data_IF_649377883260
#
_entry.id   IF_649377883260
#
_cell.length_a   1.000
_cell.length_b   1.000
_cell.length_c   1.000
_cell.angle_alpha   90.00
_cell.angle_beta   90.00
_cell.angle_gamma   90.00
#
_symmetry.space_group_name_H-M   'P 1'
#
loop_
_entity.id
_entity.type
_entity.pdbx_description
1 polymer ?
#
# COMPACT_ATOMS: atom_id res chain seq x y z
N UNK A 1 -31.97 -9.75 24.21
CA UNK A 1 -31.28 -10.01 22.86
C UNK A 1 -30.12 -10.34 22.64
N UNK A 2 -30.06 -11.54 21.99
CA UNK A 2 -29.31 -12.62 21.88
C UNK A 2 -28.34 -12.16 20.74
N UNK A 3 -26.71 -11.74 21.48
CA UNK A 3 -26.04 -11.83 20.54
C UNK A 3 -25.58 -13.28 19.38
N UNK A 4 -26.18 -12.58 18.02
CA UNK A 4 -25.83 -13.41 16.86
C UNK A 4 -24.30 -13.86 17.01
N UNK A 5 -23.70 -15.20 17.03
CA UNK A 5 -22.03 -15.23 17.11
C UNK A 5 -21.92 -15.86 15.71
N UNK A 6 -22.68 -15.46 14.27
CA UNK A 6 -22.62 -15.84 12.90
C UNK A 6 -21.94 -14.61 12.41
N UNK A 7 -21.86 -13.64 12.93
CA UNK A 7 -20.86 -12.83 12.15
C UNK A 7 -19.65 -13.85 11.72
N UNK A 8 -19.01 -14.20 11.07
CA UNK A 8 -17.77 -14.62 10.50
C UNK A 8 -16.85 -13.33 10.05
N UNK A 9 -16.36 -12.83 11.14
CA UNK A 9 -15.28 -11.28 11.17
C UNK A 9 -14.61 -11.70 9.85
N UNK A 10 -15.14 -11.84 8.25
CA UNK A 10 -14.49 -11.38 7.14
C UNK A 10 -13.08 -10.98 7.09
N UNK A 11 -12.20 -12.33 6.63
CA UNK A 11 -10.87 -11.45 7.14
C UNK A 11 -10.71 -10.18 6.25
N UNK A 12 -9.97 -9.35 6.76
CA UNK A 12 -9.60 -8.04 6.34
C UNK A 12 -8.74 -7.95 5.41
N UNK A 13 -8.55 -9.11 4.75
CA UNK A 13 -7.50 -8.91 3.22
C UNK A 13 -7.77 -10.39 2.71
N UNK A 14 -7.56 -10.61 1.15
CA UNK A 14 -7.81 -11.70 0.77
C UNK A 14 -6.17 -11.86 -0.24
N UNK A 15 -5.91 -13.58 0.10
CA UNK A 15 -4.28 -13.75 -0.98
C UNK A 15 -4.80 -14.87 -1.92
N UNK A 16 -4.84 -14.06 -2.69
CA UNK A 16 -5.23 -15.08 -4.45
C UNK A 16 -4.11 -15.77 -5.07
N UNK A 17 -4.37 -17.30 -5.25
CA UNK A 17 -2.95 -18.01 -5.34
C UNK A 17 -2.69 -17.71 -6.62
N UNK A 18 -1.55 -17.46 -7.24
CA UNK A 18 -0.84 -17.73 -8.28
C UNK A 18 -0.05 -18.64 -8.68
N UNK A 19 0.73 -18.78 -10.20
CA UNK A 19 1.86 -20.11 -10.19
C UNK A 19 2.57 -19.94 -8.93
N UNK A 20 2.88 -21.61 -8.66
CA UNK A 20 3.84 -21.30 -7.67
C UNK A 20 5.23 -21.65 -7.49
N UNK A 21 5.79 -21.47 -9.25
CA UNK A 21 7.00 -20.68 -9.26
C UNK A 21 6.99 -18.92 -9.77
N UNK A 22 5.97 -18.43 -9.20
CA UNK A 22 5.62 -17.45 -9.92
C UNK A 22 6.58 -16.11 -8.65
N UNK A 23 6.99 -15.51 -8.96
CA UNK A 23 7.63 -14.49 -7.57
C UNK A 23 7.23 -13.63 -7.35
N UNK A 24 6.06 -13.14 -8.27
CA UNK A 24 5.15 -11.60 -8.33
C UNK A 24 4.08 -11.70 -7.40
N UNK A 25 4.01 -10.88 -6.57
CA UNK A 25 3.11 -10.32 -5.99
C UNK A 25 2.11 -8.99 -6.24
N UNK A 26 1.31 -9.21 -6.60
CA UNK A 26 0.30 -7.47 -7.08
C UNK A 26 -0.28 -7.47 -5.81
N UNK A 27 0.11 -6.51 -4.74
CA UNK A 27 -0.18 -5.55 -4.20
C UNK A 27 -1.31 -4.49 -4.07
N UNK A 28 -2.71 -4.56 -3.82
CA UNK A 28 -3.77 -3.62 -4.02
C UNK A 28 -4.05 -3.48 -2.77
N UNK A 29 -3.69 -2.57 -1.94
CA UNK A 29 -3.50 -2.12 -0.57
C UNK A 29 -5.13 -1.07 -0.49
N UNK A 30 -5.39 -0.07 -1.43
CA UNK A 30 -6.44 0.48 -1.04
C UNK A 30 -8.19 1.05 -2.14
N UNK A 31 -8.04 -0.25 -2.32
CA UNK A 31 -9.10 -0.30 -3.80
C UNK A 31 -10.83 -0.84 -3.03
N UNK A 32 -10.36 -0.86 -1.79
CA UNK A 32 -11.79 -1.21 -0.67
C UNK A 32 -12.63 -0.01 -0.48
N UNK A 33 -13.68 -0.04 -0.33
CA UNK A 33 -14.78 1.13 0.21
C UNK A 33 -14.77 0.81 1.60
N UNK A 34 -14.95 -1.06 2.30
CA UNK A 34 -15.47 -1.39 3.30
C UNK A 34 -15.58 -0.78 4.61
N UNK A 35 -16.22 -0.69 5.83
CA UNK A 35 -15.57 0.10 6.83
C UNK A 35 -16.41 -0.70 7.80
N UNK A 36 -16.19 -1.30 8.52
CA UNK A 36 -17.20 -2.39 9.67
C UNK A 36 -18.44 -1.25 10.79
N UNK A 37 -18.83 -1.44 11.02
CA UNK A 37 -20.01 -0.35 11.80
C UNK A 37 -19.13 -0.60 13.25
N UNK A 38 -18.39 -0.88 13.66
CA UNK A 38 -17.71 -0.54 14.83
C UNK A 38 -16.47 0.74 14.31
N UNK A 39 -16.12 0.34 13.36
CA UNK A 39 -15.10 1.57 12.65
C UNK A 39 -16.18 2.98 12.27
N UNK A 40 -16.92 2.63 12.08
CA UNK A 40 -17.60 3.66 11.22
C UNK A 40 -18.22 4.34 12.42
N UNK A 41 -18.73 3.70 13.16
CA UNK A 41 -19.39 4.91 14.99
C UNK A 41 -17.87 5.82 15.62
N UNK A 42 -16.85 5.09 14.67
CA UNK A 42 -15.51 6.30 15.43
C UNK A 42 -15.33 7.45 14.33
N UNK A 43 -16.04 7.83 13.63
CA UNK A 43 -16.14 8.48 12.27
C UNK A 43 -16.86 9.59 12.36
N UNK A 44 -16.70 11.00 12.46
CA UNK A 44 -17.83 11.86 12.74
C UNK A 44 -18.85 12.15 11.32
N UNK A 45 -17.78 12.04 10.48
CA UNK A 45 -18.70 12.81 9.06
C UNK A 45 -20.17 11.57 9.16
N UNK A 46 -21.26 12.54 8.19
CA UNK A 46 -22.31 12.07 7.96
C UNK A 46 -22.02 10.79 6.53
N UNK A 47 -23.20 10.13 6.29
CA UNK A 47 -22.71 9.09 5.31
C UNK A 47 -22.93 9.60 3.92
N UNK A 48 -23.20 10.93 3.51
CA UNK A 48 -22.65 11.94 2.16
C UNK A 48 -21.27 12.25 2.15
N UNK A 49 -20.69 12.66 3.37
CA UNK A 49 -19.45 13.08 3.65
C UNK A 49 -18.32 12.26 3.35
N UNK A 50 -18.78 11.02 4.04
CA UNK A 50 -18.41 9.90 4.12
C UNK A 50 -17.84 9.45 2.79
N UNK A 51 -19.36 8.78 1.94
CA UNK A 51 -19.45 8.68 0.98
C UNK A 51 -18.40 9.76 -0.32
N UNK A 52 -18.39 11.06 -0.44
CA UNK A 52 -17.28 11.90 -1.23
C UNK A 52 -15.69 11.66 -0.46
N UNK A 53 -15.71 11.56 0.91
CA UNK A 53 -14.17 11.48 1.44
C UNK A 53 -13.61 9.61 1.12
N UNK A 54 -14.38 8.89 0.63
CA UNK A 54 -14.47 7.23 -0.08
C UNK A 54 -13.56 7.55 -1.53
N UNK A 55 -14.81 8.42 -2.37
CA UNK A 55 -14.53 8.77 -3.47
C UNK A 55 -12.76 9.25 -4.08
N UNK A 56 -12.67 10.40 -2.65
CA UNK A 56 -10.99 10.64 -3.37
C UNK A 56 -10.03 9.32 -2.51
N UNK A 57 -10.21 9.26 -1.94
CA UNK A 57 -8.64 8.22 -0.61
C UNK A 57 -8.90 7.00 -1.70
N UNK A 58 -10.06 6.24 -2.43
CA UNK A 58 -10.05 4.73 -2.73
C UNK A 58 -9.08 5.63 -3.77
N UNK A 59 -8.63 4.07 -4.28
CA UNK A 59 -7.62 3.36 -5.73
C UNK A 59 -8.86 2.78 -6.57
N UNK A 60 -9.84 4.13 -6.92
CA UNK A 60 -10.90 2.79 -7.59
C UNK A 60 -10.43 2.23 -8.68
N UNK A 61 -11.08 0.91 -8.92
CA UNK A 61 -10.89 -0.19 -10.08
C UNK A 61 -9.59 -1.02 -9.74
N UNK A 62 -8.42 -0.65 -9.21
CA UNK A 62 -6.88 -0.99 -8.99
C UNK A 62 -7.08 -2.29 -8.79
N UNK A 63 -8.34 -3.52 -8.16
CA UNK A 63 -8.42 -4.69 -8.02
C UNK A 63 -9.02 -5.14 -9.56
N UNK A 64 -9.89 -4.36 -9.79
CA UNK A 64 -9.96 -5.44 -11.80
C UNK A 64 -8.96 -4.95 -12.65
N UNK A 65 -8.08 -3.85 -12.48
CA UNK A 65 -6.73 -3.99 -12.78
C UNK A 65 -5.81 -4.80 -12.54
N UNK A 66 -5.25 -5.44 -11.34
CA UNK A 66 -4.78 -6.53 -10.48
C UNK A 66 -5.11 -8.02 -11.24
N UNK A 67 -6.70 -7.93 -11.38
CA UNK A 67 -7.25 -9.04 -11.66
C UNK A 67 -6.67 -9.30 -13.38
N UNK A 68 -7.15 -8.43 -13.90
CA UNK A 68 -6.80 -8.29 -15.29
C UNK A 68 -5.21 -8.78 -15.99
N UNK A 69 -4.64 -7.85 -15.63
CA UNK A 69 -3.09 -8.13 -15.18
C UNK A 69 -2.77 -9.39 -14.95
N UNK A 70 -3.28 -10.09 -13.73
CA UNK A 70 -3.00 -11.38 -13.46
C UNK A 70 -3.51 -11.92 -14.41
N UNK A 71 -4.73 -12.30 -15.32
CA UNK A 71 -5.11 -13.19 -16.39
C UNK A 71 -4.67 -13.00 -17.10
N UNK A 72 -3.94 -11.84 -17.67
CA UNK A 72 -2.66 -11.53 -18.83
C UNK A 72 -1.57 -11.91 -18.95
N UNK A 73 -1.00 -11.99 -17.48
CA UNK A 73 0.47 -13.01 -17.64
C UNK A 73 0.54 -14.15 -18.14
N UNK A 74 2.20 -14.39 -18.41
CA UNK A 74 2.55 -15.74 -19.06
C UNK A 74 2.71 -17.05 -17.86
N UNK A 75 2.64 -15.97 -16.61
CA UNK A 75 3.19 -16.79 -15.59
C UNK A 75 2.05 -15.72 -14.28
N UNK A 76 1.30 -16.81 -14.08
CA UNK A 76 -0.08 -16.04 -12.71
C UNK A 76 0.44 -15.54 -11.88
N UNK A 77 0.53 -14.23 -11.40
CA UNK A 77 1.34 -13.23 -10.07
C UNK A 77 -0.21 -13.93 -9.00
N UNK A 78 0.71 -13.81 -7.59
CA UNK A 78 -0.56 -13.61 -6.87
C UNK A 78 -0.57 -12.98 -6.40
N UNK A 79 -1.75 -12.54 -5.92
CA UNK A 79 -2.50 -11.34 -6.15
C UNK A 79 -2.83 -10.60 -3.98
N UNK A 80 -2.48 -9.81 -3.39
CA UNK A 80 -3.02 -9.62 -2.00
C UNK A 80 -3.46 -8.13 -2.16
N UNK A 81 -5.31 -8.83 -1.83
CA UNK A 81 -6.11 -7.20 -1.64
C UNK A 81 -6.41 -7.01 -0.44
N UNK A 82 -6.05 -5.83 -0.13
CA UNK A 82 -6.90 -5.25 1.48
C UNK A 82 -8.81 -5.23 1.09
N UNK A 83 -9.49 -5.84 1.91
CA UNK A 83 -11.13 -5.72 1.33
C UNK A 83 -11.58 -5.05 2.31
N UNK A 84 -10.56 -3.72 3.02
CA UNK A 84 -11.13 -2.68 4.05
C UNK A 84 -10.54 -1.50 2.98
N UNK A 85 -11.50 -0.37 3.87
CA UNK A 85 -10.97 1.38 3.13
C UNK A 85 -9.59 1.26 3.89
N UNK A 86 -8.83 2.38 3.47
CA UNK A 86 -7.92 3.10 4.07
C UNK A 86 -8.39 3.55 5.16
N UNK A 87 -9.65 4.04 5.08
CA UNK A 87 -10.05 4.92 6.12
C UNK A 87 -10.20 4.12 7.37
N UNK A 88 -9.94 2.77 7.58
CA UNK A 88 -10.03 1.62 8.72
C UNK A 88 -9.05 2.01 9.18
N UNK A 89 -7.69 2.10 8.69
CA UNK A 89 -6.09 1.63 9.00
C UNK A 89 -5.58 1.85 7.61
N UNK A 90 -4.38 2.59 7.04
CA UNK A 90 -3.87 2.60 5.83
C UNK A 90 -2.36 1.86 6.19
N UNK A 91 -2.66 0.61 5.36
CA UNK A 91 -1.47 -0.58 5.54
C UNK A 91 -0.23 0.05 5.04
N UNK A 92 -0.17 1.23 4.68
CA UNK A 92 1.02 1.67 3.90
C UNK A 92 1.52 2.91 4.62
N UNK A 93 1.08 3.35 5.51
CA UNK A 93 1.65 4.46 6.98
C UNK A 93 2.16 3.82 7.84
N UNK A 94 3.39 4.03 8.30
CA UNK A 94 4.04 3.49 9.99
C UNK A 94 3.01 3.86 10.93
N UNK A 95 3.32 2.82 11.86
CA UNK A 95 1.71 3.09 12.48
C UNK A 95 2.44 3.51 14.09
N UNK A 96 4.09 4.18 14.00
CA UNK A 96 4.37 4.62 15.17
C UNK A 96 4.72 6.21 14.22
N UNK A 97 5.17 6.89 15.45
CA UNK A 97 6.25 8.52 15.05
C UNK A 97 6.89 8.49 14.10
N UNK A 98 7.58 8.12 13.09
CA UNK A 98 8.41 7.54 12.26
C UNK A 98 7.40 8.10 11.00
N UNK A 99 5.82 8.52 11.48
CA UNK A 99 5.22 8.07 10.67
C UNK A 99 4.66 10.30 9.80
N UNK A 100 5.23 10.71 8.98
CA UNK A 100 5.55 11.97 8.91
C UNK A 100 4.18 12.40 8.64
N UNK A 101 3.32 11.87 7.73
CA UNK A 101 1.69 12.41 7.54
C UNK A 101 0.88 12.50 8.73
N UNK A 102 0.83 11.52 9.91
CA UNK A 102 0.72 11.41 11.07
C UNK A 102 0.26 13.70 11.96
N UNK A 103 1.44 14.23 11.52
CA UNK A 103 1.57 15.84 11.79
C UNK A 103 -0.14 16.11 10.79
N UNK A 104 -0.34 15.78 9.71
CA UNK A 104 -1.58 16.25 8.84
C UNK A 104 -2.51 15.47 9.44
N UNK A 105 -2.79 14.39 10.62
CA UNK A 105 -4.03 13.86 10.29
C UNK A 105 -4.13 12.71 9.63
N UNK A 106 -2.94 12.05 8.68
CA UNK A 106 -2.89 11.05 7.49
C UNK A 106 -2.37 10.06 7.67
N UNK A 107 -1.88 9.75 9.32
CA UNK A 107 -1.09 8.70 9.58
C UNK A 107 -1.75 7.17 9.32
N UNK A 108 -0.91 5.76 10.07
CA UNK A 108 -1.97 4.79 10.22
C UNK A 108 -3.32 4.74 10.22
N UNK A 109 -3.68 5.47 11.13
CA UNK A 109 -5.23 5.82 11.30
C UNK A 109 -5.44 7.21 11.00
N UNK A 110 -6.34 7.62 10.21
CA UNK A 110 -6.48 9.17 9.97
C UNK A 110 -7.30 10.00 10.63
N UNK A 111 -6.75 10.86 11.41
CA UNK A 111 -7.68 12.00 12.55
C UNK A 111 -8.37 12.62 11.39
N UNK A 112 -7.97 13.23 10.23
CA UNK A 112 -8.23 13.89 9.16
C UNK A 112 -8.39 13.58 7.89
N UNK A 113 -9.33 14.27 7.06
CA UNK A 113 -9.94 14.17 5.51
C UNK A 113 -8.83 14.11 4.90
N UNK A 114 -8.85 14.03 3.29
CA UNK A 114 -8.50 14.14 2.51
C UNK A 114 -8.19 15.44 1.95
N UNK A 115 -9.10 16.91 2.74
CA UNK A 115 -9.52 17.94 2.82
C UNK A 115 -8.94 19.02 4.31
N UNK A 116 -8.49 18.16 5.01
CA UNK A 116 -7.82 18.70 6.11
C UNK A 116 -9.05 18.83 7.61
N UNK A 117 -10.44 18.71 6.91
CA UNK A 117 -11.60 18.34 7.69
C UNK A 117 -11.50 17.16 9.00
N UNK A 118 -12.08 17.61 9.91
CA UNK A 118 -12.16 16.47 11.30
C UNK A 118 -12.90 14.99 10.68
N UNK A 119 -11.92 13.82 10.64
CA UNK A 119 -12.28 12.76 10.27
C UNK A 119 -12.93 12.00 11.71
N UNK A 120 -11.98 11.85 12.96
CA UNK A 120 -12.34 11.56 14.14
C UNK A 120 -11.80 12.42 14.92
N UNK A 121 -12.37 12.63 16.23
CA UNK A 121 -11.88 12.95 17.27
C UNK A 121 -10.73 12.98 17.65
N UNK A 122 -9.93 13.93 18.01
CA UNK A 122 -8.54 13.99 18.02
C UNK A 122 -8.50 13.13 19.68
N UNK A 123 -8.89 12.58 20.38
CA UNK A 123 -8.80 11.88 21.70
C UNK A 123 -9.14 10.47 20.77
N UNK A 124 -9.04 10.02 19.16
CA UNK A 124 -8.88 8.83 18.70
C UNK A 124 -7.72 7.76 18.74
N UNK A 125 -8.07 6.53 19.88
CA UNK A 125 -7.50 5.81 20.49
C UNK A 125 -6.71 5.14 19.18
N UNK A 126 -5.66 5.20 18.31
CA UNK A 126 -5.18 4.15 17.06
C UNK A 126 -4.20 2.75 17.58
N UNK A 127 -4.48 2.51 18.59
CA UNK A 127 -4.17 1.40 19.14
C UNK A 127 -4.47 0.02 19.11
N UNK A 128 -6.10 -0.40 19.53
CA UNK A 128 -7.17 -0.89 18.91
C UNK A 128 -7.10 -1.35 17.18
N UNK A 129 -7.19 -0.34 16.42
CA UNK A 129 -7.46 -0.36 15.18
C UNK A 129 -6.30 -1.32 15.03
N UNK A 130 -4.96 -0.90 14.76
CA UNK A 130 -3.79 -0.63 14.17
C UNK A 130 -3.14 -2.24 14.93
N UNK A 131 -4.11 -2.92 16.05
CA UNK A 131 -3.49 -4.39 16.34
C UNK A 131 -4.68 -5.31 16.08
N UNK A 132 -5.83 -4.50 15.44
CA UNK A 132 -7.28 -5.39 14.98
C UNK A 132 -6.93 -5.96 13.38
N UNK A 133 -6.50 -4.51 12.87
CA UNK A 133 -6.23 -4.45 11.29
C UNK A 133 -5.00 -3.93 10.75
N UNK A 134 -4.18 -3.45 11.58
CA UNK A 134 -3.08 -2.98 11.03
C UNK A 134 -1.84 -4.64 11.01
N UNK A 135 -1.75 -4.80 12.29
CA UNK A 135 -1.07 -5.80 12.35
C UNK A 135 -1.39 -6.94 11.90
N UNK A 136 -2.01 -7.42 11.72
CA UNK A 136 -2.69 -8.69 10.99
C UNK A 136 -2.11 -8.70 9.20
N UNK A 137 -2.56 -7.77 8.75
CA UNK A 137 -2.11 -7.62 7.68
C UNK A 137 -0.73 -7.57 7.06
N UNK A 138 0.04 -6.98 8.32
CA UNK A 138 1.83 -6.59 7.94
C UNK A 138 2.52 -8.21 7.78
N UNK A 139 1.94 -8.59 8.69
CA UNK A 139 2.05 -10.11 9.24
C UNK A 139 2.20 -11.21 8.15
N UNK A 140 0.60 -11.00 7.55
CA UNK A 140 0.00 -11.57 6.48
C UNK A 140 1.02 -11.43 5.02
N UNK A 141 0.91 -9.52 4.60
CA UNK A 141 2.06 -9.26 3.96
C UNK A 141 3.53 -10.07 3.42
N UNK A 142 4.25 -10.24 5.09
CA UNK A 142 5.22 -10.70 5.18
C UNK A 142 5.72 -11.57 5.09
N UNK A 143 4.72 -13.05 5.67
CA UNK A 143 4.69 -14.17 4.96
C UNK A 143 4.66 -14.34 3.47
N UNK A 144 3.54 -14.06 2.76
CA UNK A 144 3.56 -14.06 1.45
C UNK A 144 5.07 -13.75 0.84
N UNK A 145 5.22 -12.65 1.21
CA UNK A 145 6.84 -12.09 0.71
C UNK A 145 7.74 -13.24 0.97
N UNK A 146 8.04 -14.21 2.04
CA UNK A 146 8.83 -14.85 2.73
C UNK A 146 8.66 -16.37 1.72
N UNK A 147 7.63 -16.61 1.95
CA UNK A 147 6.95 -17.59 0.69
C UNK A 147 7.33 -17.78 -0.59
N UNK A 148 7.45 -16.36 -1.18
CA UNK A 148 8.08 -16.03 -2.21
C UNK A 148 9.37 -16.44 -2.61
N UNK A 149 10.15 -15.81 -1.34
CA UNK A 149 11.58 -16.02 -1.57
C UNK A 149 12.20 -17.57 -1.81
N UNK A 150 11.22 -18.29 -0.90
CA UNK A 150 11.41 -19.63 -0.77
C UNK A 150 11.41 -20.87 -1.37
N UNK A 151 9.90 -20.02 -2.42
CA UNK A 151 9.75 -21.21 -3.29
C UNK A 151 10.53 -20.40 -4.58
N UNK A 152 10.84 -19.28 -4.85
CA UNK A 152 11.62 -19.41 -6.41
C UNK A 152 13.16 -18.70 -6.36
N UNK A 153 13.35 -18.03 -5.21
CA UNK A 153 14.64 -17.28 -4.71
C UNK A 153 14.36 -16.25 -4.88
N UNK A 154 13.33 -15.58 -5.25
CA UNK A 154 13.85 -13.88 -5.15
C UNK A 154 11.97 -13.73 -5.11
N UNK A 155 11.58 -12.19 -4.52
CA UNK A 155 10.25 -11.75 -4.25
C UNK A 155 9.92 -10.86 -5.47
N UNK A 156 8.99 -9.97 -5.74
CA UNK A 156 8.75 -9.01 -6.68
C UNK A 156 7.35 -8.50 -6.24
N UNK A 157 7.18 -6.85 -5.29
CA UNK A 157 5.81 -6.80 -5.71
C UNK A 157 5.74 -5.36 -6.08
N UNK A 158 4.72 -5.67 -6.32
CA UNK A 158 4.54 -4.49 -7.74
C UNK A 158 3.10 -4.59 -6.96
N UNK A 159 2.99 -3.05 -6.47
CA UNK A 159 2.44 -2.01 -6.02
C UNK A 159 1.43 -1.84 -6.64
N UNK A 160 -0.08 -1.15 -6.51
CA UNK A 160 -1.33 -1.06 -7.66
C UNK A 160 -2.36 -0.10 -6.98
N UNK A 161 -1.85 1.49 -7.50
CA UNK A 161 -2.31 2.52 -6.85
C UNK A 161 -3.28 3.31 -8.26
N UNK A 162 -3.88 4.13 -8.22
CA UNK A 162 -4.60 5.02 -8.92
C UNK A 162 -4.36 6.18 -7.94
N UNK A 163 -4.23 7.59 -8.67
CA UNK A 163 -4.26 8.62 -7.94
C UNK A 163 -5.16 9.70 -8.74
N UNK A 164 -5.79 10.51 -7.61
CA UNK A 164 -6.75 11.80 -8.30
C UNK A 164 -5.93 12.46 -9.54
N UNK A 165 -6.82 13.11 -10.39
CA UNK A 165 -6.47 13.98 -11.27
C UNK A 165 -5.58 15.02 -11.20
N UNK A 166 -6.23 15.39 -10.20
CA UNK A 166 -6.08 17.02 -9.23
C UNK A 166 -5.17 16.34 -7.75
N UNK A 167 -4.28 17.10 -7.54
CA UNK A 167 -3.47 16.71 -5.87
C UNK A 167 -4.17 17.59 -5.26
N UNK A 168 -4.97 16.79 -3.99
CA UNK A 168 -5.20 16.68 -2.90
C UNK A 168 -4.74 17.77 -1.72
N UNK A 169 -5.90 18.61 -1.22
CA UNK A 169 -5.06 19.48 -0.13
C UNK A 169 -3.80 18.78 0.71
N UNK A 170 -4.35 17.53 1.35
CA UNK A 170 -3.27 16.91 2.61
C UNK A 170 -2.44 16.13 1.81
N UNK A 171 -1.48 16.72 0.62
CA UNK A 171 -0.65 16.51 -0.07
C UNK A 171 0.28 17.57 0.35
N UNK A 172 1.46 17.16 1.13
CA UNK A 172 2.46 17.97 1.74
C UNK A 172 3.66 18.21 0.33
N UNK A 173 3.44 17.74 -0.83
CA UNK A 173 4.43 17.89 -1.98
C UNK A 173 3.84 17.89 -3.17
N UNK A 174 2.82 18.54 -2.92
CA UNK A 174 1.79 18.72 -3.86
C UNK A 174 2.11 19.71 -5.67
N UNK A 175 3.37 20.30 -5.44
CA UNK A 175 3.67 21.04 -6.39
C UNK A 175 5.44 20.72 -6.98
N UNK A 176 4.57 19.60 -8.65
CA UNK A 176 4.92 19.05 -9.70
C UNK A 176 4.12 19.24 -10.45
N UNK A 177 5.01 18.84 -11.99
CA UNK A 177 3.64 18.55 -13.19
C UNK A 177 3.42 17.47 -12.76
N UNK A 178 2.35 17.15 -13.43
CA UNK A 178 1.41 15.97 -13.20
C UNK A 178 2.08 14.29 -13.10
N UNK A 179 2.19 14.09 -11.76
CA UNK A 179 2.50 12.87 -11.85
C UNK A 179 2.14 11.19 -12.64
N UNK A 180 3.07 11.23 -13.68
CA UNK A 180 3.49 10.20 -14.57
C UNK A 180 4.56 9.60 -13.27
N UNK A 181 3.67 8.15 -12.54
CA UNK A 181 4.50 8.10 -11.61
C UNK A 181 4.77 6.38 -11.86
N UNK A 182 5.71 5.45 -12.72
CA UNK A 182 6.37 4.95 -12.48
C UNK A 182 7.67 5.13 -11.39
N UNK A 183 7.51 5.06 -10.15
CA UNK A 183 8.64 4.46 -9.10
C UNK A 183 9.12 3.84 -9.08
N UNK A 184 10.17 3.42 -9.94
CA UNK A 184 11.10 2.29 -9.65
C UNK A 184 11.93 3.05 -9.02
N UNK A 185 12.29 2.01 -7.63
CA UNK A 185 13.52 2.13 -7.06
C UNK A 185 14.77 2.26 -7.44
N UNK A 186 15.53 3.22 -7.35
CA UNK A 186 17.15 4.02 -8.22
C UNK A 186 17.32 2.25 -7.72
N UNK A 187 17.97 1.68 -8.34
CA UNK A 187 19.19 0.48 -8.28
C UNK A 187 20.51 1.14 -7.80
N UNK A 188 20.63 0.44 -6.74
CA UNK A 188 21.63 0.53 -5.94
C UNK A 188 22.53 -0.36 -6.44
N UNK A 189 23.41 -0.50 -7.75
CA UNK A 189 24.24 -1.41 -8.27
C UNK A 189 23.62 -1.68 -9.84
N UNK A 190 24.91 -1.75 -10.91
CA UNK A 190 23.94 -2.16 -12.01
C UNK A 190 24.19 -3.74 -11.94
N UNK A 191 22.82 -3.88 -12.40
CA UNK A 191 23.05 -5.74 -12.61
C UNK A 191 23.01 -5.53 -14.49
N UNK A 192 23.55 -6.53 -15.11
CA UNK A 192 23.56 -7.37 -15.94
C UNK A 192 22.33 -7.35 -16.54
N UNK A 193 21.35 -7.08 -17.76
CA UNK A 193 20.55 -8.07 -18.05
C UNK A 193 19.02 -6.91 -17.77
N UNK A 194 19.18 -5.82 -18.09
CA UNK A 194 17.71 -5.21 -18.65
C UNK A 194 17.31 -6.00 -19.91
N UNK A 195 15.52 -6.70 -19.59
CA UNK A 195 15.16 -7.10 -20.44
C UNK A 195 14.43 -5.67 -20.96
N UNK A 196 14.78 -5.31 -22.64
CA UNK A 196 13.26 -4.13 -22.88
C UNK A 196 12.38 -5.10 -23.88
N UNK A 197 11.54 -4.80 -23.40
CA UNK A 197 10.14 -5.25 -24.15
C UNK A 197 9.84 -4.38 -25.99
N UNK A 198 10.58 -4.83 -26.71
CA UNK A 198 10.58 -5.04 -27.96
C UNK A 198 8.95 -5.09 -28.49
N UNK A 199 8.48 -3.87 -28.70
CA UNK A 199 7.44 -3.93 -29.81
C UNK A 199 6.59 -3.11 -29.31
N UNK A 200 5.99 -2.08 -29.42
CA UNK A 200 4.89 -0.99 -29.87
C UNK A 200 3.37 -1.75 -30.64
N UNK A 201 2.34 -2.08 -30.32
CA UNK A 201 1.66 -1.72 -31.16
C UNK A 201 1.03 0.29 -31.59
N UNK A 202 1.26 -0.11 -33.13
CA UNK A 202 1.23 1.39 -33.40
C UNK A 202 -0.06 1.77 -33.06
N UNK A 203 -0.07 3.36 -32.31
CA UNK A 203 -1.56 3.64 -32.23
C UNK A 203 -1.70 5.11 -31.54
N UNK A 204 -0.57 5.49 -30.86
CA UNK A 204 -0.56 6.89 -29.48
C UNK A 204 0.88 7.67 -29.79
N UNK A 205 0.37 8.61 -30.05
CA UNK A 205 1.07 9.75 -30.60
C UNK A 205 1.85 10.42 -29.23
N UNK A 206 2.88 10.12 -28.59
CA UNK A 206 3.30 10.76 -27.22
C UNK A 206 4.68 11.60 -27.32
N UNK A 207 4.91 12.56 -27.30
CA UNK A 207 6.42 13.06 -27.07
C UNK A 207 6.96 12.53 -26.25
N UNK A 208 8.09 12.08 -26.15
CA UNK A 208 9.14 12.23 -24.94
C UNK A 208 9.94 13.23 -24.95
N UNK A 209 10.01 13.75 -23.81
CA UNK A 209 10.62 14.76 -23.74
C UNK A 209 11.49 13.99 -22.14
N UNK A 210 13.10 14.63 -22.18
CA UNK A 210 13.85 13.74 -20.99
C UNK A 210 14.71 15.08 -20.53
N UNK A 211 14.37 15.73 -19.86
CA UNK A 211 14.68 16.61 -18.57
C UNK A 211 14.31 16.66 -17.42
N UNK A 212 15.49 16.05 -16.58
CA UNK A 212 14.92 15.86 -14.80
C UNK A 212 15.37 16.84 -13.91
N UNK A 213 14.99 17.71 -13.31
CA UNK A 213 15.69 18.57 -12.17
C UNK A 213 16.12 17.89 -10.98
N UNK A 214 17.15 17.81 -10.19
CA UNK A 214 17.59 17.29 -8.63
C UNK A 214 17.04 17.96 -8.08
N UNK A 215 16.74 17.36 -6.81
CA UNK A 215 16.61 17.76 -5.50
C UNK A 215 15.32 17.08 -5.16
N UNK A 216 15.79 16.63 -4.17
CA UNK A 216 15.23 15.99 -2.87
C UNK A 216 15.96 15.06 -2.18
N UNK A 217 15.58 14.66 -0.53
CA UNK A 217 16.77 14.17 -0.04
C UNK A 217 16.76 12.95 0.21
N UNK A 218 18.53 12.41 -0.46
CA UNK A 218 19.30 11.08 -0.52
C UNK A 218 18.99 10.55 0.50
N UNK A 219 18.87 9.50 1.13
CA UNK A 219 19.55 8.59 2.34
C UNK A 219 20.21 7.46 1.71
N UNK A 220 21.63 7.87 1.84
CA UNK A 220 22.57 7.03 1.30
C UNK A 220 22.54 5.92 2.26
N UNK A 221 22.56 4.87 1.91
CA UNK A 221 23.00 3.47 2.60
C UNK A 221 24.50 2.88 1.76
N UNK A 222 25.59 2.77 2.76
CA UNK A 222 26.67 2.28 2.66
C UNK A 222 27.08 0.76 3.99
N UNK A 223 26.92 -0.11 3.03
CA UNK A 223 27.70 -1.52 3.93
C UNK A 223 29.22 -1.72 3.12
N UNK A 224 30.01 -1.99 3.62
CA UNK A 224 31.53 -2.54 3.19
C UNK A 224 31.56 -3.65 3.94
N UNK A 225 31.90 -4.67 3.32
CA UNK A 225 31.90 -5.84 4.03
C UNK A 225 32.36 -7.07 4.73
N UNK A 226 32.75 -8.03 5.05
CA UNK A 226 32.26 -9.24 3.90
C UNK A 226 31.09 -10.23 4.92
N UNK A 227 30.93 -11.31 3.69
CA UNK A 227 30.18 -12.82 4.14
C UNK A 227 30.12 -13.31 5.67
N UNK A 228 29.18 -13.25 6.25
CA UNK A 228 28.03 -14.12 7.26
C UNK A 228 27.02 -13.63 6.59
N UNK A 229 26.13 -14.83 6.46
CA UNK A 229 24.40 -14.85 6.93
C UNK A 229 23.94 -13.73 7.91
N UNK A 230 23.98 -12.48 7.40
CA UNK A 230 22.95 -11.85 8.57
C UNK A 230 21.32 -11.78 7.46
N UNK A 231 20.73 -12.08 8.70
CA UNK A 231 18.99 -12.13 8.49
C UNK A 231 18.86 -10.70 8.70
N UNK A 232 18.12 -9.83 7.94
CA UNK A 232 17.73 -8.90 8.28
C UNK A 232 16.36 -9.07 8.13
N UNK A 233 15.23 -8.72 9.27
CA UNK A 233 14.10 -8.76 8.94
C UNK A 233 13.42 -7.17 8.91
N UNK A 234 12.54 -7.16 8.32
CA UNK A 234 12.02 -5.50 8.15
C UNK A 234 10.84 -5.03 9.06
N UNK A 235 10.70 -6.01 10.24
CA UNK A 235 9.29 -5.92 11.02
C UNK A 235 10.38 -6.76 12.42
N UNK A 236 10.75 -5.90 13.14
CA UNK A 236 11.28 -6.37 14.62
C UNK A 236 10.80 -5.25 15.46
N UNK A 237 9.62 -4.69 16.16
CA UNK A 237 10.02 -4.69 18.27
C UNK A 237 8.75 -4.78 18.42
N UNK A 238 8.32 -5.12 18.80
CA UNK A 238 7.97 -5.58 20.15
C UNK A 238 8.52 -6.23 21.59
N UNK A 239 9.13 -5.59 22.38
CA UNK A 239 9.58 -6.37 23.40
C UNK A 239 9.03 -7.37 24.07
N UNK A 240 9.82 -8.45 24.19
CA UNK A 240 9.25 -8.99 25.81
C UNK A 240 9.85 -8.64 27.17
N UNK A 241 8.95 -8.89 28.37
CA UNK A 241 9.70 -8.57 29.32
C UNK A 241 10.20 -9.53 29.99
N UNK A 242 11.31 -9.34 30.92
CA UNK A 242 12.58 -9.79 31.22
C UNK A 242 11.87 -11.10 32.10
#
# INVERSE_FOLDING_TARGET
>A
MTDDPSSFDSPSFDILPGAGHSPVILHVPHSAREIPPSVRAGIVLDDDELARELDHITDAHTAQIAEAAAGAAGVVPWRFVNRLSRLVVDPERFPDDREEMRAVGMGAVYTRTTHGAVLRSGDVEAGPLVARYFLPYARAMTRAVADRLAATGRAVIVDVHSYPRAPLPYELHGRGPGRRCASAPTPSTPLPGCWTPRGRPSGMSGRRSSTAPSGGPTCRWSSTGPTRASRHSWWRSAGTPT
#
